data_IF_565667127390
#
_entry.id   IF_565667127390
#
_cell.length_a   1.000
_cell.length_b   1.000
_cell.length_c   1.000
_cell.angle_alpha   90.00
_cell.angle_beta   90.00
_cell.angle_gamma   90.00
#
_symmetry.space_group_name_H-M   'P 1'
#
loop_
_entity.id
_entity.type
_entity.pdbx_description
1 polymer ?
#
# COMPACT_ATOMS: atom_id res chain seq x y z
N UNK A 1 1.38 -5.42 17.23
CA UNK A 1 0.58 -5.53 17.43
C UNK A 1 0.03 -6.48 18.21
N UNK A 2 -1.15 -6.46 19.27
CA UNK A 2 -0.89 -7.66 19.87
C UNK A 2 -1.88 -8.82 19.54
N UNK A 3 -2.26 -10.15 19.87
CA UNK A 3 -3.07 -10.82 19.25
C UNK A 3 -3.80 -10.96 19.95
N UNK A 4 -5.19 -11.18 19.10
CA UNK A 4 -6.98 -11.33 19.74
C UNK A 4 -6.49 -11.94 21.27
N UNK A 5 -5.85 -13.12 21.17
CA UNK A 5 -6.26 -14.02 22.52
C UNK A 5 -5.81 -13.33 23.65
N UNK A 6 -4.34 -12.41 23.64
CA UNK A 6 -3.99 -11.81 24.42
C UNK A 6 -4.36 -10.25 24.90
N UNK A 7 -5.41 -9.98 23.69
CA UNK A 7 -6.26 -9.02 23.87
C UNK A 7 -7.75 -8.98 24.73
N UNK A 8 -8.09 -10.48 24.47
CA UNK A 8 -9.37 -11.18 25.39
C UNK A 8 -9.12 -11.01 26.26
N UNK A 9 -7.61 -11.60 26.79
CA UNK A 9 -7.61 -12.11 28.10
C UNK A 9 -6.94 -10.88 28.95
N UNK A 10 -6.34 -9.35 28.33
CA UNK A 10 -6.29 -8.40 28.68
C UNK A 10 -7.96 -7.62 29.32
N UNK A 11 -8.58 -7.72 28.15
CA UNK A 11 -9.93 -7.57 28.65
C UNK A 11 -10.51 -8.08 29.77
N UNK A 12 -10.52 -9.26 29.37
CA UNK A 12 -11.46 -9.56 30.77
C UNK A 12 -11.09 -9.48 32.04
N UNK A 13 -9.42 -9.71 31.89
CA UNK A 13 -8.88 -9.40 33.74
C UNK A 13 -9.44 -8.19 34.07
N UNK A 14 -9.23 -6.82 32.83
CA UNK A 14 -9.70 -5.51 33.30
C UNK A 14 -11.45 -6.00 33.80
N UNK A 15 -12.00 -6.44 33.37
CA UNK A 15 -13.79 -6.80 33.16
C UNK A 15 -13.84 -7.08 34.83
N UNK A 16 -12.93 -8.45 34.90
CA UNK A 16 -12.90 -8.66 36.36
C UNK A 16 -12.62 -8.27 37.72
N UNK A 17 -11.31 -6.60 37.52
CA UNK A 17 -11.24 -6.04 38.16
C UNK A 17 -12.30 -5.08 38.64
N UNK A 18 -12.88 -4.47 37.55
CA UNK A 18 -14.09 -3.37 37.59
C UNK A 18 -15.60 -4.34 38.38
N UNK A 19 -15.54 -5.61 38.28
CA UNK A 19 -16.46 -6.58 38.33
C UNK A 19 -17.52 -6.64 37.55
N UNK A 20 -17.27 -6.70 36.35
CA UNK A 20 -18.34 -6.98 35.28
C UNK A 20 -18.50 -8.13 35.14
N UNK A 21 -17.40 -8.75 35.26
CA UNK A 21 -17.07 -10.60 34.68
C UNK A 21 -16.88 -10.89 36.40
N UNK A 22 -17.80 -11.96 36.68
CA UNK A 22 -17.06 -12.79 38.06
C UNK A 22 -16.87 -14.11 37.91
N UNK A 23 -16.32 -15.02 38.29
CA UNK A 23 -16.35 -16.80 38.16
C UNK A 23 -18.27 -17.13 38.21
N UNK A 24 -18.67 -16.86 38.65
CA UNK A 24 -20.65 -16.75 38.57
C UNK A 24 -21.34 -16.23 37.49
N UNK A 25 -20.58 -15.05 36.97
CA UNK A 25 -21.38 -14.13 36.16
C UNK A 25 -20.17 -13.88 34.63
N UNK A 26 -20.54 -15.26 33.99
CA UNK A 26 -19.23 -14.74 32.94
C UNK A 26 -20.22 -14.13 31.20
N UNK A 27 -21.38 -13.89 31.38
CA UNK A 27 -22.21 -13.19 30.34
C UNK A 27 -21.45 -12.63 29.69
N UNK A 28 -20.60 -11.39 30.19
CA UNK A 28 -19.89 -10.32 29.61
C UNK A 28 -18.40 -10.77 29.25
N UNK A 29 -17.48 -12.21 29.26
CA UNK A 29 -16.62 -12.62 28.81
C UNK A 29 -16.34 -12.27 27.44
N UNK A 30 -15.17 -10.93 27.07
CA UNK A 30 -14.27 -11.00 26.12
C UNK A 30 -13.30 -12.40 25.59
N UNK A 31 -14.09 -12.70 24.22
CA UNK A 31 -13.47 -14.03 23.58
C UNK A 31 -12.93 -13.15 22.37
N UNK A 32 -12.07 -13.96 21.76
CA UNK A 32 -11.03 -13.79 20.69
C UNK A 32 -11.54 -12.88 19.23
N UNK A 33 -13.20 -13.68 19.08
CA UNK A 33 -14.26 -13.11 18.16
C UNK A 33 -14.75 -12.17 18.51
N UNK A 34 -14.90 -11.53 19.60
CA UNK A 34 -15.58 -10.47 20.21
C UNK A 34 -14.33 -9.75 19.97
N UNK A 35 -12.72 -9.59 20.44
CA UNK A 35 -11.82 -8.88 19.61
C UNK A 35 -11.70 -8.18 18.22
N UNK A 36 -11.47 -9.43 17.65
CA UNK A 36 -11.83 -9.55 16.08
C UNK A 36 -13.09 -8.90 15.40
N UNK A 37 -14.11 -9.13 16.15
CA UNK A 37 -15.18 -7.96 15.35
C UNK A 37 -14.88 -6.89 15.60
N UNK A 38 -14.20 -6.68 16.50
CA UNK A 38 -13.97 -5.06 17.40
C UNK A 38 -13.35 -4.00 16.42
N UNK A 39 -12.11 -5.25 16.49
CA UNK A 39 -11.27 -4.29 15.25
C UNK A 39 -11.19 -4.20 13.99
N UNK A 40 -12.24 -5.64 13.55
CA UNK A 40 -12.88 -5.01 12.28
C UNK A 40 -13.74 -3.82 12.25
N UNK A 41 -14.44 -3.76 13.19
CA UNK A 41 -15.62 -2.75 13.03
C UNK A 41 -14.59 -1.16 12.65
N UNK A 42 -13.71 -1.76 14.06
CA UNK A 42 -12.92 0.14 14.19
C UNK A 42 -12.13 0.32 12.99
N UNK A 43 -11.29 -1.05 12.26
CA UNK A 43 -11.15 -0.48 11.42
C UNK A 43 -11.43 -0.15 10.00
N UNK A 44 -13.07 -0.61 9.69
CA UNK A 44 -13.59 -0.07 8.94
C UNK A 44 -14.37 1.02 8.78
N UNK A 45 -14.96 1.55 10.17
CA UNK A 45 -14.93 2.71 10.38
C UNK A 45 -13.71 4.11 9.84
N UNK A 46 -12.41 3.47 10.82
CA UNK A 46 -11.37 4.39 9.97
C UNK A 46 -11.16 4.29 8.63
N UNK A 47 -10.87 3.30 7.89
CA UNK A 47 -11.11 3.29 6.25
C UNK A 47 -12.29 4.20 5.83
N UNK A 48 -13.35 3.98 6.48
CA UNK A 48 -14.39 4.93 6.09
C UNK A 48 -14.10 6.27 6.16
N UNK A 49 -13.40 6.62 6.98
CA UNK A 49 -13.46 8.37 7.48
C UNK A 49 -12.06 8.28 6.62
N UNK A 50 -10.83 7.61 6.64
CA UNK A 50 -9.82 8.04 5.72
C UNK A 50 -10.14 8.13 4.09
N UNK A 51 -11.64 7.26 4.04
CA UNK A 51 -11.84 7.22 2.54
C UNK A 51 -12.64 8.37 2.19
N UNK A 52 -13.03 9.22 3.39
CA UNK A 52 -14.21 10.36 3.58
C UNK A 52 -12.82 12.01 3.46
N UNK A 53 -11.80 11.72 4.29
CA UNK A 53 -10.64 12.68 4.03
C UNK A 53 -9.71 12.40 2.91
N UNK A 54 -9.69 11.81 1.93
CA UNK A 54 -9.63 11.84 0.31
C UNK A 54 -10.84 12.28 -0.41
N UNK A 55 -10.59 13.16 -0.92
CA UNK A 55 -10.92 14.02 -1.64
C UNK A 55 -10.45 13.44 -2.76
N UNK A 56 -11.69 13.24 -4.07
CA UNK A 56 -11.15 12.42 -5.42
C UNK A 56 -10.05 12.79 -5.82
N UNK A 57 -8.99 13.53 -5.54
CA UNK A 57 -7.91 13.81 -5.50
C UNK A 57 -6.51 13.24 -5.12
N UNK A 58 -6.63 12.49 -3.93
CA UNK A 58 -5.77 11.74 -3.96
C UNK A 58 -5.35 10.17 -4.83
N UNK A 59 -4.83 10.67 -5.81
CA UNK A 59 -4.21 9.91 -6.78
C UNK A 59 -3.12 8.94 -6.84
N UNK A 60 -3.28 7.74 -7.27
CA UNK A 60 -2.26 6.59 -7.24
C UNK A 60 -1.79 6.65 -8.39
N UNK A 61 -0.32 6.79 -8.22
CA UNK A 61 1.05 6.64 -9.34
C UNK A 61 1.16 5.34 -9.30
N UNK A 62 1.42 4.50 -10.20
CA UNK A 62 1.28 2.97 -10.74
C UNK A 62 2.60 2.62 -11.77
N UNK A 63 3.40 1.56 -11.76
CA UNK A 63 4.12 1.67 -12.60
C UNK A 63 3.97 0.14 -12.99
N UNK A 64 4.23 0.11 -14.18
CA UNK A 64 4.21 -1.28 -15.04
C UNK A 64 5.14 -2.18 -14.55
N UNK A 65 6.44 -1.47 -15.00
CA UNK A 65 7.76 -2.07 -14.84
C UNK A 65 8.83 -2.99 -15.66
N UNK A 66 8.01 -2.76 -16.87
CA UNK A 66 8.04 -3.09 -18.20
C UNK A 66 9.71 -2.94 -18.54
N UNK A 67 10.06 -3.81 -18.91
CA UNK A 67 12.10 -3.90 -19.91
C UNK A 67 11.62 -4.53 -21.28
N UNK A 68 12.31 -3.93 -21.83
CA UNK A 68 12.40 -3.59 -22.86
C UNK A 68 14.13 -4.70 -23.49
N UNK A 69 13.95 -5.56 -24.68
CA UNK A 69 14.85 -6.28 -24.94
C UNK A 69 15.25 -5.60 -26.49
N UNK A 70 16.67 -4.75 -26.38
CA UNK A 70 16.62 -4.89 -28.24
C UNK A 70 18.26 -5.12 -28.12
N UNK A 71 18.43 -6.19 -29.46
CA UNK A 71 19.53 -6.78 -29.72
C UNK A 71 20.17 -5.60 -30.71
N UNK A 72 21.36 -5.28 -30.62
CA UNK A 72 21.99 -4.22 -31.39
C UNK A 72 23.50 -4.90 -31.84
N UNK A 73 23.92 -4.26 -32.81
CA UNK A 73 25.47 -4.47 -33.19
C UNK A 73 26.19 -3.32 -32.97
N UNK A 74 27.29 -3.69 -32.40
CA UNK A 74 28.26 -2.83 -31.95
C UNK A 74 29.55 -3.75 -32.05
N UNK A 75 30.77 -3.14 -32.90
CA UNK A 75 32.03 -3.75 -33.71
C UNK A 75 31.71 -4.98 -33.95
N UNK A 76 30.80 -5.11 -34.70
CA UNK A 76 30.68 -6.47 -35.32
C UNK A 76 30.29 -7.95 -34.34
N UNK A 77 29.56 -7.17 -33.07
CA UNK A 77 29.44 -8.04 -31.72
C UNK A 77 27.89 -7.92 -31.48
N UNK A 78 27.00 -8.70 -31.67
CA UNK A 78 26.20 -8.59 -30.22
C UNK A 78 25.54 -8.48 -29.41
N UNK A 79 24.92 -7.32 -29.04
CA UNK A 79 24.90 -6.77 -27.89
C UNK A 79 23.76 -6.71 -27.94
N UNK A 80 23.16 -6.96 -26.51
CA UNK A 80 21.70 -6.84 -26.05
C UNK A 80 21.89 -5.59 -25.53
N UNK A 81 20.94 -4.58 -25.31
CA UNK A 81 20.50 -3.51 -24.85
C UNK A 81 19.45 -4.00 -23.55
N UNK A 82 19.43 -3.36 -22.66
CA UNK A 82 17.94 -3.88 -21.99
C UNK A 82 17.84 -2.26 -21.64
N UNK A 83 16.56 -1.93 -21.75
CA UNK A 83 16.33 -0.46 -21.51
C UNK A 83 14.64 -0.78 -20.70
N UNK A 84 14.62 -0.26 -19.32
CA UNK A 84 13.63 -0.01 -18.59
C UNK A 84 12.76 1.12 -18.69
N UNK A 85 11.50 0.77 -19.45
CA UNK A 85 10.07 1.37 -19.93
C UNK A 85 9.01 1.30 -19.05
N UNK A 86 9.33 2.42 -18.36
CA UNK A 86 8.12 2.46 -17.04
C UNK A 86 7.09 3.68 -17.73
N UNK A 87 5.95 2.67 -17.55
CA UNK A 87 4.27 3.75 -17.79
C UNK A 87 4.20 4.02 -16.71
N UNK A 88 3.76 4.96 -16.15
CA UNK A 88 3.29 5.69 -15.39
C UNK A 88 1.36 6.03 -15.50
N UNK A 89 0.47 5.30 -15.03
CA UNK A 89 -0.59 5.57 -14.74
C UNK A 89 -1.49 6.16 -13.50
N UNK A 90 -2.53 6.64 -13.77
CA UNK A 90 -3.37 7.29 -12.90
C UNK A 90 -4.32 6.23 -12.21
N UNK A 91 -4.63 6.74 -11.14
CA UNK A 91 -5.67 5.86 -10.23
C UNK A 91 -6.53 6.46 -9.75
N UNK A 92 -8.28 6.36 -10.09
CA UNK A 92 -8.90 5.71 -9.94
C UNK A 92 -8.99 5.42 -11.72
N UNK A 93 -8.68 4.41 -12.32
CA UNK A 93 -9.32 3.75 -13.70
C UNK A 93 -7.59 3.61 -14.62
N UNK A 94 -6.70 3.26 -14.00
CA UNK A 94 -5.15 3.24 -14.60
C UNK A 94 -5.16 4.32 -15.85
N UNK A 95 -5.68 5.37 -15.85
CA UNK A 95 -5.41 6.30 -16.98
C UNK A 95 -4.26 6.88 -17.50
N UNK A 96 -3.60 6.85 -18.48
CA UNK A 96 -2.36 6.61 -18.99
C UNK A 96 -1.86 8.08 -18.98
N UNK A 97 -0.48 8.79 -18.18
CA UNK A 97 -0.33 9.51 -17.91
C UNK A 97 0.85 10.23 -18.61
N UNK A 98 1.98 8.94 -19.02
CA UNK A 98 2.89 8.90 -20.17
C UNK A 98 4.06 7.77 -19.82
N UNK A 99 5.28 7.95 -20.15
CA UNK A 99 6.43 6.79 -20.21
C UNK A 99 7.48 7.63 -19.66
N UNK A 100 8.30 6.61 -18.99
CA UNK A 100 9.87 7.54 -18.94
C UNK A 100 10.99 6.00 -19.21
N UNK A 101 11.70 6.21 -20.28
CA UNK A 101 12.69 5.32 -21.22
C UNK A 101 14.00 5.50 -20.20
N UNK A 102 14.50 4.52 -19.79
CA UNK A 102 16.05 4.63 -19.26
C UNK A 102 17.07 3.17 -19.50
N UNK A 103 18.02 3.50 -19.91
CA UNK A 103 19.20 2.49 -20.54
C UNK A 103 19.99 1.91 -19.73
N UNK A 104 19.68 2.38 -17.88
CA UNK A 104 20.19 1.46 -17.09
C UNK A 104 19.09 1.80 -15.92
N UNK A 105 19.12 0.20 -15.16
CA UNK A 105 17.91 -0.24 -14.42
C UNK A 105 18.46 -0.05 -12.97
N UNK A 106 19.44 1.05 -13.03
CA UNK A 106 19.85 1.56 -11.33
C UNK A 106 18.26 2.43 -10.68
N UNK A 107 17.92 1.62 -9.40
CA UNK A 107 16.77 2.41 -8.78
C UNK A 107 17.47 4.27 -8.57
N UNK A 108 18.43 4.45 -8.44
CA UNK A 108 18.57 5.96 -8.30
C UNK A 108 18.56 6.95 -10.07
N UNK A 109 18.73 6.13 -10.84
CA UNK A 109 18.21 6.55 -12.09
C UNK A 109 16.98 6.64 -12.60
N UNK A 110 15.90 5.25 -12.03
CA UNK A 110 15.11 5.26 -12.07
C UNK A 110 13.99 6.62 -11.16
N UNK A 111 14.41 6.29 -10.19
CA UNK A 111 14.01 7.41 -9.33
C UNK A 111 13.87 9.27 -9.74
N UNK A 112 15.34 9.33 -10.00
CA UNK A 112 15.38 10.87 -10.87
C UNK A 112 14.15 10.78 -12.07
N UNK A 113 14.45 9.84 -12.68
CA UNK A 113 13.72 10.35 -14.18
C UNK A 113 12.06 10.61 -13.44
N UNK A 114 11.59 9.61 -13.12
CA UNK A 114 10.09 9.30 -12.57
C UNK A 114 10.08 11.01 -11.89
N UNK A 115 11.02 11.06 -10.54
CA UNK A 115 10.80 12.44 -9.94
C UNK A 115 10.78 13.64 -11.03
N UNK A 116 11.81 13.72 -12.41
CA UNK A 116 11.66 15.00 -13.23
C UNK A 116 10.67 14.86 -13.82
N UNK A 117 9.86 13.72 -14.23
CA UNK A 117 8.79 13.75 -15.38
C UNK A 117 7.53 13.73 -14.79
N UNK A 118 6.90 13.57 -13.18
CA UNK A 118 5.97 14.33 -11.74
C UNK A 118 6.52 15.58 -11.73
N UNK A 119 7.62 16.25 -11.59
CA UNK A 119 7.80 17.55 -11.60
C UNK A 119 7.68 18.30 -12.91
N UNK A 120 7.59 18.10 -13.95
CA UNK A 120 7.43 18.55 -14.98
C UNK A 120 6.02 19.18 -15.55
N UNK A 121 5.24 17.67 -14.99
CA UNK A 121 3.25 17.74 -15.28
C UNK A 121 2.92 18.73 -14.60
N UNK A 122 3.85 18.57 -13.09
CA UNK A 122 3.18 20.07 -11.88
C UNK A 122 3.06 21.13 -12.70
N UNK A 123 3.93 21.40 -13.51
CA UNK A 123 4.12 23.20 -14.01
C UNK A 123 3.58 23.35 -15.36
N UNK A 124 2.64 22.54 -15.63
CA UNK A 124 1.92 22.74 -16.97
C UNK A 124 0.45 22.73 -16.48
#
# INVERSE_FOLDING_TARGET
GISNRAGAAIVSAALQDVGIISESNVLNVVDRNKILRGRTKARTTLLSQVIKDYDHDQFGLYFDGRKDRTLSMEDNRRKVIIEEHISLVKEPGSEYIGHVSVNFGRAQIIGNNIYSFCYALTMT
#
